data_IF_256062388591
#
_entry.id   IF_256062388591
#
_cell.length_a   1.000
_cell.length_b   1.000
_cell.length_c   1.000
_cell.angle_alpha   90.00
_cell.angle_beta   90.00
_cell.angle_gamma   90.00
#
_symmetry.space_group_name_H-M   'P 1'
#
loop_
_entity.id
_entity.type
_entity.pdbx_description
1 polymer ?
#
# COMPACT_ATOMS: atom_id res chain seq x y z
N UNK A 1 3.65 -36.88 2.25
CA UNK A 1 2.95 -35.81 0.75
C UNK A 1 4.29 -36.80 0.08
N UNK A 2 3.51 -37.45 -0.58
CA UNK A 2 4.20 -37.47 -1.77
C UNK A 2 4.33 -36.53 -3.18
N UNK A 3 4.78 -36.37 -3.53
CA UNK A 3 5.22 -35.19 -4.14
C UNK A 3 4.80 -35.54 -5.70
N UNK A 4 3.84 -35.17 -6.39
CA UNK A 4 3.34 -35.33 -7.92
C UNK A 4 4.55 -35.19 -8.28
N UNK A 5 5.38 -36.23 -9.91
CA UNK A 5 5.89 -35.82 -10.77
C UNK A 5 5.81 -34.28 -11.33
N UNK A 6 4.75 -33.78 -11.22
CA UNK A 6 5.13 -32.49 -12.07
C UNK A 6 5.97 -31.83 -10.82
N UNK A 7 5.82 -31.97 -9.50
CA UNK A 7 6.43 -30.95 -8.47
C UNK A 7 7.48 -31.41 -8.26
N UNK A 8 7.92 -32.83 -8.41
CA UNK A 8 9.16 -32.63 -8.78
C UNK A 8 9.72 -32.61 -9.91
N UNK A 9 9.36 -32.50 -11.29
CA UNK A 9 10.12 -31.63 -12.38
C UNK A 9 10.68 -30.79 -12.06
N UNK A 10 9.64 -29.62 -11.72
CA UNK A 10 10.06 -28.23 -11.90
C UNK A 10 10.58 -27.76 -10.59
N UNK A 11 10.74 -28.27 -9.63
CA UNK A 11 11.65 -28.20 -8.41
C UNK A 11 13.73 -28.94 -9.19
N UNK A 12 13.49 -29.77 -9.15
CA UNK A 12 14.67 -30.07 -10.41
C UNK A 12 14.81 -28.91 -10.96
N UNK A 13 13.94 -28.64 -12.11
CA UNK A 13 14.23 -27.16 -12.82
C UNK A 13 14.45 -25.75 -12.25
N UNK A 14 13.98 -25.65 -11.04
CA UNK A 14 14.19 -24.51 -10.42
C UNK A 14 15.73 -24.63 -9.64
N UNK A 15 16.34 -26.00 -9.00
CA UNK A 15 17.56 -26.42 -8.35
C UNK A 15 18.57 -25.75 -10.00
N UNK A 16 18.44 -26.67 -10.91
CA UNK A 16 19.00 -26.58 -12.18
C UNK A 16 19.36 -25.47 -12.82
N UNK A 17 18.31 -24.34 -13.14
CA UNK A 17 18.15 -22.99 -12.92
C UNK A 17 19.51 -22.34 -12.55
N UNK A 18 19.23 -22.29 -10.71
CA UNK A 18 20.44 -21.66 -9.88
C UNK A 18 21.38 -22.66 -9.81
N UNK A 19 21.86 -23.54 -10.14
CA UNK A 19 23.27 -24.09 -10.85
C UNK A 19 23.54 -24.10 -11.89
N UNK A 20 23.14 -23.08 -12.66
CA UNK A 20 23.74 -23.06 -13.94
C UNK A 20 23.35 -24.30 -15.36
N UNK A 21 22.56 -25.32 -14.88
CA UNK A 21 22.58 -26.32 -15.62
C UNK A 21 21.56 -26.55 -16.53
N UNK A 22 20.69 -25.96 -16.80
CA UNK A 22 19.58 -25.78 -17.33
C UNK A 22 19.47 -23.90 -17.62
N UNK A 23 18.56 -23.62 -18.93
CA UNK A 23 18.35 -22.65 -19.38
C UNK A 23 16.89 -21.64 -18.46
N UNK A 24 17.06 -20.82 -18.43
CA UNK A 24 15.51 -20.36 -17.90
C UNK A 24 14.97 -19.60 -18.86
N UNK A 25 13.60 -19.49 -19.46
CA UNK A 25 13.14 -18.90 -20.53
C UNK A 25 12.85 -17.30 -20.06
N UNK A 26 13.61 -16.35 -20.76
CA UNK A 26 13.22 -14.91 -20.07
C UNK A 26 13.02 -14.25 -21.46
N UNK A 27 11.94 -13.18 -20.69
CA UNK A 27 11.10 -12.35 -21.50
C UNK A 27 12.00 -10.85 -20.53
N UNK A 28 12.90 -10.37 -21.69
CA UNK A 28 13.87 -9.04 -20.52
C UNK A 28 12.75 -8.08 -20.96
N UNK A 29 11.85 -7.86 -21.77
CA UNK A 29 10.93 -6.37 -22.02
C UNK A 29 9.58 -6.79 -20.49
N UNK A 30 9.24 -7.82 -20.17
CA UNK A 30 8.36 -8.15 -19.66
C UNK A 30 8.90 -8.10 -17.86
N UNK A 31 10.20 -8.62 -17.52
CA UNK A 31 10.80 -8.48 -16.88
C UNK A 31 11.13 -7.22 -16.35
N UNK A 32 11.17 -6.25 -17.27
CA UNK A 32 11.72 -4.78 -16.83
C UNK A 32 10.26 -4.60 -16.63
N UNK A 33 8.93 -4.22 -17.02
CA UNK A 33 7.66 -3.98 -16.88
C UNK A 33 7.80 -4.26 -15.65
N UNK A 34 7.79 -5.68 -15.00
CA UNK A 34 7.20 -6.18 -13.80
C UNK A 34 8.00 -5.41 -12.33
N UNK A 35 9.44 -5.51 -12.89
CA UNK A 35 10.25 -4.37 -11.78
C UNK A 35 9.93 -3.24 -11.44
N UNK A 36 9.37 -2.43 -12.70
CA UNK A 36 9.08 -0.86 -12.37
C UNK A 36 7.03 -0.90 -11.81
N UNK A 37 6.62 -2.33 -12.07
CA UNK A 37 4.98 -2.16 -11.27
C UNK A 37 5.64 -2.61 -9.70
N UNK A 38 6.62 -3.20 -9.29
CA UNK A 38 6.81 -3.32 -7.98
C UNK A 38 7.66 -1.85 -7.62
N UNK A 39 8.58 -1.64 -7.97
CA UNK A 39 8.81 -0.30 -7.84
C UNK A 39 7.85 1.38 -7.25
N UNK A 40 6.77 1.02 -8.70
CA UNK A 40 5.27 1.86 -8.02
C UNK A 40 4.91 1.50 -7.33
N UNK A 41 4.26 0.04 -6.94
CA UNK A 41 3.61 0.08 -5.81
C UNK A 41 4.63 0.32 -4.45
N UNK A 42 5.73 -0.08 -4.43
CA UNK A 42 6.63 0.02 -3.02
C UNK A 42 6.26 2.08 -3.00
N UNK A 43 6.30 2.98 -4.31
CA UNK A 43 5.96 4.41 -4.00
C UNK A 43 5.01 4.56 -3.68
N UNK A 44 3.73 3.91 -3.74
CA UNK A 44 2.33 4.43 -3.70
C UNK A 44 2.07 3.80 -2.50
N UNK A 45 2.92 2.60 -1.59
CA UNK A 45 2.63 2.09 -0.47
C UNK A 45 3.18 3.22 0.39
N UNK A 46 4.65 3.73 0.45
CA UNK A 46 5.04 4.68 0.87
C UNK A 46 4.48 6.35 1.22
N UNK A 47 3.46 6.26 -0.29
CA UNK A 47 2.83 8.36 -0.12
C UNK A 47 1.34 7.58 1.08
N UNK A 48 1.37 5.86 0.76
CA UNK A 48 0.04 5.87 1.74
C UNK A 48 0.26 5.62 2.94
N UNK A 49 1.58 5.36 3.45
CA UNK A 49 1.64 5.30 4.76
C UNK A 49 2.04 6.54 5.16
N UNK A 50 2.67 8.06 4.50
CA UNK A 50 3.16 9.05 5.04
C UNK A 50 1.33 9.53 5.38
N UNK A 51 0.81 9.34 4.09
CA UNK A 51 -1.20 9.99 4.31
C UNK A 51 -1.70 9.74 5.28
N UNK A 52 -1.54 7.87 6.33
CA UNK A 52 -2.53 7.90 7.25
C UNK A 52 -1.87 8.73 9.02
N UNK A 53 0.01 8.78 8.71
CA UNK A 53 0.01 9.27 9.68
C UNK A 53 0.24 10.61 10.05
N UNK A 54 -0.03 11.51 8.80
CA UNK A 54 -1.11 12.75 8.77
C UNK A 54 -2.25 13.01 9.09
N UNK A 55 -2.93 11.98 8.61
CA UNK A 55 -4.40 11.83 9.05
C UNK A 55 -4.96 11.42 10.66
N UNK A 56 -3.81 10.65 11.50
CA UNK A 56 -3.34 10.72 12.87
C UNK A 56 -3.25 11.34 13.30
N UNK A 57 -2.40 11.68 12.66
CA UNK A 57 -1.92 13.51 13.31
C UNK A 57 -2.58 14.96 13.38
N UNK A 58 -3.54 14.93 12.33
CA UNK A 58 -4.51 16.11 11.97
C UNK A 58 -5.75 15.64 13.16
N UNK A 59 -5.89 14.49 13.22
CA UNK A 59 -7.26 13.64 13.79
C UNK A 59 -6.77 14.34 15.37
N UNK A 60 -5.82 14.30 16.12
CA UNK A 60 -5.36 14.88 17.19
C UNK A 60 -4.98 16.11 17.21
N UNK A 61 -5.10 16.72 16.52
CA UNK A 61 -4.72 17.95 16.37
C UNK A 61 -6.43 19.13 16.45
N UNK A 62 -7.21 17.71 15.50
CA UNK A 62 -8.78 18.76 15.51
C UNK A 62 -9.32 18.45 17.20
N UNK A 63 -8.87 17.03 18.34
CA UNK A 63 -9.47 16.88 18.89
C UNK A 63 -8.88 17.67 20.11
N UNK A 64 -7.44 18.30 19.58
CA UNK A 64 -7.29 19.46 20.98
C UNK A 64 -7.78 20.92 20.64
N UNK A 65 -7.89 20.82 19.53
CA UNK A 65 -8.58 22.18 19.17
C UNK A 65 -9.93 22.18 19.55
N UNK A 66 -10.82 20.92 19.45
CA UNK A 66 -12.09 20.94 20.49
C UNK A 66 -11.59 21.37 21.80
N UNK A 67 -11.04 20.59 22.32
CA UNK A 67 -10.49 20.67 24.16
C UNK A 67 -10.59 22.41 24.44
N UNK A 68 -9.53 23.26 23.64
CA UNK A 68 -8.99 24.24 23.66
C UNK A 68 -10.29 25.19 23.10
N UNK A 69 -11.35 25.30 22.54
CA UNK A 69 -12.13 25.85 22.22
C UNK A 69 -13.00 26.05 23.61
N UNK A 70 -13.44 24.47 24.23
CA UNK A 70 -14.00 24.33 25.40
C UNK A 70 -13.58 25.21 26.44
N UNK A 71 -12.10 25.32 26.09
CA UNK A 71 -11.83 25.97 27.55
C UNK A 71 -11.43 27.82 27.62
N UNK A 72 -11.66 27.85 26.39
CA UNK A 72 -12.14 29.58 26.01
C UNK A 72 -13.51 29.53 26.59
N UNK A 73 -14.77 28.79 25.87
CA UNK A 73 -15.67 28.98 26.07
C UNK A 73 -16.21 29.16 27.88
N UNK A 74 -15.62 27.98 29.06
CA UNK A 74 -15.18 28.20 30.48
C UNK A 74 -14.54 29.74 30.73
N UNK A 75 -13.70 29.79 30.32
CA UNK A 75 -12.58 31.30 30.76
C UNK A 75 -14.04 32.55 29.78
N UNK A 76 -14.68 32.68 29.15
CA UNK A 76 -15.47 33.30 28.72
C UNK A 76 -16.60 33.83 29.96
N UNK A 77 -16.96 32.57 30.32
CA UNK A 77 -18.10 32.95 31.22
C UNK A 77 -17.51 33.44 32.61
N UNK A 78 -16.37 32.72 33.19
CA UNK A 78 -15.34 33.31 33.97
C UNK A 78 -15.02 34.63 34.17
N UNK A 79 -14.60 35.19 33.63
CA UNK A 79 -13.89 36.57 32.95
C UNK A 79 -14.68 37.25 32.24
N UNK A 80 -15.22 37.79 33.14
CA UNK A 80 -16.28 38.82 32.06
C UNK A 80 -15.50 40.08 31.38
N UNK A 81 -14.42 40.15 31.76
CA UNK A 81 -13.49 41.70 31.40
C UNK A 81 -12.80 40.95 30.17
N UNK A 82 -12.50 39.68 29.64
CA UNK A 82 -11.94 39.20 28.73
C UNK A 82 -13.09 38.06 27.86
N UNK A 83 -14.57 37.95 27.95
CA UNK A 83 -15.22 37.66 27.77
C UNK A 83 -15.61 37.47 25.96
N UNK A 84 -14.96 38.83 25.40
CA UNK A 84 -15.38 38.77 23.55
C UNK A 84 -14.00 38.72 23.32
N UNK A 85 -12.95 38.30 24.14
CA UNK A 85 -11.39 38.00 23.51
C UNK A 85 -11.91 35.99 23.73
N UNK A 86 -12.38 35.89 24.63
CA UNK A 86 -12.36 34.40 24.33
C UNK A 86 -13.24 33.53 24.05
N UNK A 87 -14.75 34.36 23.58
CA UNK A 87 -15.41 34.36 22.62
C UNK A 87 -15.12 34.04 21.29
N UNK A 88 -14.21 34.80 21.22
CA UNK A 88 -13.47 35.27 19.52
C UNK A 88 -12.52 33.82 19.53
N UNK A 89 -11.60 33.41 20.24
CA UNK A 89 -11.01 32.18 20.08
C UNK A 89 -11.70 30.82 19.90
N UNK A 90 -12.77 31.03 21.10
CA UNK A 90 -13.57 29.94 20.75
C UNK A 90 -14.51 29.47 19.63
N UNK A 91 -14.70 30.80 19.13
CA UNK A 91 -15.28 30.56 17.96
C UNK A 91 -14.73 29.95 16.60
N UNK A 92 -13.24 30.65 16.55
CA UNK A 92 -12.26 30.66 15.35
C UNK A 92 -11.60 29.15 16.08
N UNK A 93 -11.60 28.59 17.03
CA UNK A 93 -11.50 27.27 17.06
C UNK A 93 -12.24 26.29 16.55
N UNK A 94 -13.36 26.71 16.50
CA UNK A 94 -14.66 25.56 16.46
C UNK A 94 -14.54 25.92 14.78
N UNK A 95 -14.52 26.97 14.68
CA UNK A 95 -14.46 27.37 12.84
C UNK A 95 -13.20 26.18 12.35
N UNK A 96 -12.14 26.51 12.81
CA UNK A 96 -10.80 25.44 12.41
C UNK A 96 -11.25 23.53 12.35
N UNK A 97 -12.23 23.58 13.11
CA UNK A 97 -12.29 22.35 13.87
C UNK A 97 -13.27 21.97 12.36
N UNK A 98 -14.31 22.40 11.95
CA UNK A 98 -15.34 22.38 11.45
C UNK A 98 -14.98 21.91 9.47
N UNK A 99 -13.66 22.84 9.48
CA UNK A 99 -13.20 22.98 7.84
C UNK A 99 -12.28 21.78 8.33
N UNK A 100 -11.62 21.07 9.63
CA UNK A 100 -10.91 20.46 9.30
C UNK A 100 -11.49 19.19 9.00
N UNK A 101 -12.70 18.77 9.52
CA UNK A 101 -13.51 17.61 9.53
C UNK A 101 -13.89 17.17 7.78
N UNK A 102 -13.75 18.36 7.33
CA UNK A 102 -13.79 18.14 5.93
C UNK A 102 -12.86 17.78 5.05
N UNK A 103 -11.52 18.32 5.46
CA UNK A 103 -10.10 17.92 4.69
C UNK A 103 -9.97 16.64 5.41
N UNK A 104 -10.18 16.09 6.78
CA UNK A 104 -10.33 14.69 7.46
C UNK A 104 -11.09 13.48 6.41
N UNK A 105 -12.21 14.36 5.94
CA UNK A 105 -13.01 13.15 5.01
C UNK A 105 -12.24 13.45 3.71
N UNK A 106 -11.83 13.90 2.89
CA UNK A 106 -11.44 14.00 2.07
C UNK A 106 -9.99 12.85 2.06
N UNK A 107 -9.00 13.17 3.18
CA UNK A 107 -8.00 12.60 3.13
C UNK A 107 -7.85 11.14 3.40
N UNK A 108 -9.03 10.50 4.43
CA UNK A 108 -9.66 9.13 4.61
C UNK A 108 -9.94 8.52 3.09
N UNK A 109 -11.24 9.33 2.09
CA UNK A 109 -11.15 8.91 1.36
C UNK A 109 -9.85 8.86 0.45
N UNK A 110 -8.83 9.77 -0.03
CA UNK A 110 -8.20 9.50 -0.39
C UNK A 110 -7.03 8.50 0.09
N UNK A 111 -6.81 8.31 1.43
CA UNK A 111 -6.15 6.74 1.83
C UNK A 111 -6.69 5.19 1.46
N UNK A 112 -8.45 5.20 1.50
CA UNK A 112 -9.08 4.08 1.12
C UNK A 112 -8.77 4.28 -0.44
N UNK A 113 -9.05 5.03 -1.00
CA UNK A 113 -8.40 4.80 -2.67
C UNK A 113 -7.20 4.38 -2.69
N UNK A 114 -6.43 4.77 -2.49
CA UNK A 114 -4.53 4.56 -2.67
C UNK A 114 -4.52 3.50 -1.93
N UNK A 115 -5.04 3.03 -0.85
CA UNK A 115 -5.13 1.57 -0.48
C UNK A 115 -5.78 0.38 -1.50
N UNK A 116 -6.79 0.73 -1.53
CA UNK A 116 -7.83 -0.53 -2.70
C UNK A 116 -6.76 -0.34 -3.79
N UNK A 117 -6.04 0.53 -4.47
CA UNK A 117 -5.21 0.69 -5.56
C UNK A 117 -3.77 -0.30 -5.34
N UNK A 118 -3.37 -0.11 -4.10
CA UNK A 118 -2.07 -0.88 -3.95
C UNK A 118 -2.13 -2.63 -3.71
N UNK A 119 -3.33 -1.91 -2.60
CA UNK A 119 -3.35 -3.33 -1.87
C UNK A 119 -4.37 -4.57 -2.68
N UNK A 120 -5.28 -4.30 -3.49
CA UNK A 120 -5.93 -4.73 -4.31
C UNK A 120 -5.41 -5.34 -6.15
N UNK A 121 -5.47 -3.87 -6.49
CA UNK A 121 -5.69 -3.90 -7.90
C UNK A 121 -3.98 -4.25 -8.16
N UNK A 122 -3.32 -3.61 -7.53
CA UNK A 122 -1.77 -3.89 -7.90
C UNK A 122 -1.39 -5.36 -7.25
N UNK A 123 -2.30 -5.96 -6.34
CA UNK A 123 -1.99 -7.28 -6.18
C UNK A 123 -2.38 -8.07 -6.72
N UNK A 124 -3.50 -8.08 -7.32
CA UNK A 124 -4.33 -8.89 -8.15
C UNK A 124 -3.27 -9.24 -9.13
N UNK A 125 -2.66 -8.03 -10.26
CA UNK A 125 -1.40 -8.49 -11.03
C UNK A 125 -0.42 -8.97 -10.73
N UNK A 126 0.19 -8.83 -9.04
CA UNK A 126 1.03 -9.72 -8.76
C UNK A 126 1.07 -10.99 -8.62
N UNK A 127 -0.38 -10.92 -8.45
CA UNK A 127 -0.47 -12.49 -8.21
C UNK A 127 -0.64 -13.14 -9.31
N UNK A 128 -0.94 -12.39 -10.74
CA UNK A 128 -0.59 -13.53 -11.90
C UNK A 128 0.32 -13.16 -12.55
N UNK A 129 1.57 -12.20 -12.35
CA UNK A 129 3.10 -12.44 -12.32
C UNK A 129 3.31 -13.85 -11.79
N UNK A 130 3.00 -13.89 -10.60
CA UNK A 130 3.60 -15.41 -9.67
C UNK A 130 2.76 -16.54 -10.47
N UNK A 131 1.58 -16.67 -11.08
CA UNK A 131 0.98 -17.46 -11.77
C UNK A 131 1.97 -17.92 -13.38
N UNK A 132 2.46 -16.71 -13.96
CA UNK A 132 2.92 -16.52 -15.34
C UNK A 132 4.53 -17.45 -14.78
N UNK A 133 5.30 -16.62 -14.02
CA UNK A 133 6.27 -17.47 -13.24
C UNK A 133 6.48 -19.19 -13.28
N UNK A 134 5.03 -19.72 -12.29
CA UNK A 134 4.80 -20.95 -12.61
C UNK A 134 4.59 -21.61 -13.49
N UNK A 135 4.22 -21.14 -14.42
CA UNK A 135 3.61 -21.68 -16.07
C UNK A 135 4.84 -21.97 -16.53
N UNK A 136 5.97 -20.95 -16.62
CA UNK A 136 7.31 -20.47 -17.37
C UNK A 136 8.30 -21.55 -16.65
N UNK A 137 8.07 -22.04 -15.13
CA UNK A 137 8.90 -22.96 -14.32
C UNK A 137 8.32 -24.50 -15.13
N UNK A 138 7.24 -24.86 -15.50
CA UNK A 138 6.57 -25.84 -15.99
C UNK A 138 7.09 -26.22 -17.28
N UNK A 139 7.04 -24.96 -18.15
CA UNK A 139 7.34 -25.30 -19.75
C UNK A 139 9.37 -25.41 -19.48
N UNK A 140 10.19 -24.92 -19.10
CA UNK A 140 11.09 -24.98 -19.35
C UNK A 140 11.66 -26.38 -18.53
N UNK A 141 10.82 -27.03 -17.71
CA UNK A 141 11.09 -28.39 -17.47
C UNK A 141 10.57 -29.18 -18.17
N UNK A 142 9.49 -29.21 -19.14
CA UNK A 142 8.87 -29.97 -19.90
C UNK A 142 9.85 -29.83 -21.70
N UNK A 143 10.46 -28.60 -21.39
CA UNK A 143 11.48 -28.27 -22.43
C UNK A 143 12.69 -29.07 -22.18
N UNK A 144 13.12 -28.84 -21.22
CA UNK A 144 14.27 -29.83 -20.92
C UNK A 144 14.10 -31.24 -20.70
N UNK A 145 12.94 -31.53 -20.43
CA UNK A 145 12.69 -33.39 -20.74
C UNK A 145 12.58 -33.71 -22.29
N UNK A 146 12.38 -32.76 -23.10
CA UNK A 146 11.57 -32.68 -24.43
C UNK A 146 13.67 -33.23 -25.46
N UNK A 147 13.92 -32.14 -25.23
CA UNK A 147 15.46 -31.94 -25.39
C UNK A 147 16.39 -33.11 -24.89
N UNK A 148 16.36 -34.07 -23.66
CA UNK A 148 16.73 -35.07 -23.60
C UNK A 148 16.53 -36.29 -24.09
N UNK A 149 14.91 -36.41 -24.76
CA UNK A 149 14.60 -37.54 -25.59
C UNK A 149 14.98 -37.56 -26.81
N UNK A 150 15.42 -36.11 -27.52
CA UNK A 150 15.78 -35.97 -29.02
C UNK A 150 16.93 -35.46 -28.85
N UNK A 151 17.99 -36.96 -28.89
CA UNK A 151 19.72 -36.46 -28.65
C UNK A 151 19.71 -35.87 -30.39
#
# INVERSE_FOLDING_TARGET
KQWGLSTYKCTKQTLYEKLGKTIRTVDVELESQIEQLRETKRRYENVLALARSYANHFSNLLNTQRALSDTFLDLKHKSFHLCDEYGYNADTQNLLVRHGEILMGALNYFISTLDTLCNKTIEDTITTIRLYETSRLEYDACRTDMELLSP
#
